data_IF_030332836983
#
_entry.id   IF_030332836983
#
_cell.length_a   1.000
_cell.length_b   1.000
_cell.length_c   1.000
_cell.angle_alpha   90.00
_cell.angle_beta   90.00
_cell.angle_gamma   90.00
#
_symmetry.space_group_name_H-M   'P 1'
#
loop_
_entity.id
_entity.type
_entity.pdbx_description
1 polymer ?
#
# COMPACT_ATOMS: atom_id res chain seq x y z
N UNK A 1 12.36 -11.01 62.80
CA UNK A 1 11.01 -11.38 62.34
C UNK A 1 9.74 -10.81 61.96
N UNK A 2 9.29 -9.93 61.14
CA UNK A 2 8.82 -8.82 60.81
C UNK A 2 7.32 -9.03 60.61
N UNK A 3 6.78 -9.01 61.91
CA UNK A 3 5.57 -9.50 61.94
C UNK A 3 4.57 -8.65 61.03
N UNK A 4 4.06 -9.09 60.42
CA UNK A 4 3.09 -8.16 59.54
C UNK A 4 1.94 -9.07 59.81
N UNK A 5 0.95 -7.64 59.97
CA UNK A 5 -0.55 -7.84 60.53
C UNK A 5 -0.87 -8.77 59.79
N UNK A 6 -2.05 -9.49 60.01
CA UNK A 6 -3.07 -10.24 59.13
C UNK A 6 -3.72 -9.58 58.34
N UNK A 7 -4.33 -8.06 59.10
CA UNK A 7 -5.18 -7.29 58.53
C UNK A 7 -4.33 -6.44 57.34
N UNK A 8 -3.24 -6.17 57.49
CA UNK A 8 -2.46 -5.29 56.47
C UNK A 8 -2.03 -6.20 55.21
N UNK A 9 -1.83 -7.40 55.09
CA UNK A 9 -1.79 -8.62 53.87
C UNK A 9 -3.02 -8.28 53.32
N UNK A 10 -4.43 -8.88 54.15
CA UNK A 10 -5.62 -8.70 54.12
C UNK A 10 -5.92 -7.31 52.88
N UNK A 11 -5.46 -6.34 53.39
CA UNK A 11 -5.60 -4.98 52.75
C UNK A 11 -4.94 -5.10 51.30
N UNK A 12 -3.67 -5.59 51.23
CA UNK A 12 -3.26 -5.25 50.40
C UNK A 12 -3.27 -6.38 48.85
N UNK A 13 -4.10 -7.35 49.76
CA UNK A 13 -4.70 -8.19 48.70
C UNK A 13 -5.82 -7.95 47.96
N UNK A 14 -6.72 -7.37 48.60
CA UNK A 14 -7.31 -6.73 47.94
C UNK A 14 -7.40 -5.63 47.37
N UNK A 15 -6.10 -4.80 47.49
CA UNK A 15 -6.08 -3.57 46.76
C UNK A 15 -5.23 -4.52 45.90
N UNK A 16 -4.59 -5.23 45.03
CA UNK A 16 -3.93 -5.64 44.90
C UNK A 16 -5.26 -6.36 43.39
N UNK A 17 -6.18 -6.66 43.75
CA UNK A 17 -7.69 -7.87 43.10
C UNK A 17 -7.95 -6.41 42.26
N UNK A 18 -8.02 -5.70 43.15
CA UNK A 18 -8.93 -4.51 42.51
C UNK A 18 -8.01 -3.54 41.57
N UNK A 19 -6.64 -3.69 41.73
CA UNK A 19 -5.82 -3.01 40.37
C UNK A 19 -5.76 -3.58 39.25
N UNK A 20 -5.75 -5.47 39.16
CA UNK A 20 -5.47 -6.36 38.29
C UNK A 20 -6.81 -6.25 37.84
N UNK A 21 -8.29 -5.89 38.47
CA UNK A 21 -9.45 -5.83 37.97
C UNK A 21 -9.46 -4.71 36.97
N UNK A 22 -8.91 -3.84 37.63
CA UNK A 22 -8.70 -2.38 36.35
C UNK A 22 -7.91 -2.22 35.22
N UNK A 23 -7.03 -3.33 35.44
CA UNK A 23 -6.28 -2.95 33.90
C UNK A 23 -6.81 -4.27 33.06
N UNK A 24 -7.92 -5.46 33.52
CA UNK A 24 -8.63 -6.08 32.44
C UNK A 24 -9.67 -5.22 31.78
N UNK A 25 -10.03 -3.95 32.29
CA UNK A 25 -11.29 -2.77 31.28
C UNK A 25 -10.34 -2.26 30.80
N UNK A 26 -8.96 -2.59 30.24
CA UNK A 26 -8.34 -1.37 29.10
C UNK A 26 -7.99 -2.40 28.08
N UNK A 27 -8.40 -2.90 27.59
CA UNK A 27 -8.61 -3.55 26.19
C UNK A 27 -9.26 -2.73 25.16
N UNK A 28 -8.32 -1.40 25.40
CA UNK A 28 -8.18 -0.99 24.10
C UNK A 28 -8.68 -1.61 22.96
N UNK A 29 -9.82 -1.42 22.01
CA UNK A 29 -9.13 -2.40 20.33
C UNK A 29 -8.62 -1.63 19.75
N UNK A 30 -7.50 -2.55 19.32
CA UNK A 30 -6.76 -2.09 18.96
C UNK A 30 -7.21 -1.79 17.00
N UNK A 31 -6.70 -1.09 16.71
CA UNK A 31 -7.02 0.11 15.29
C UNK A 31 -6.60 -0.94 14.51
N UNK A 32 -6.63 -2.23 14.02
CA UNK A 32 -6.26 -3.08 13.33
C UNK A 32 -7.22 -3.22 11.99
N UNK A 33 -6.75 -1.76 10.83
CA UNK A 33 -6.14 -1.72 9.64
C UNK A 33 -6.64 -0.56 8.95
N UNK A 34 -5.42 -0.51 7.87
CA UNK A 34 -4.83 -1.16 7.12
C UNK A 34 -3.48 -1.93 8.56
N UNK A 35 -3.20 -3.21 8.18
CA UNK A 35 -1.69 -3.71 8.39
C UNK A 35 -0.57 -3.30 8.24
N UNK A 36 -0.40 -2.77 6.66
CA UNK A 36 0.71 -2.57 5.87
C UNK A 36 0.67 -1.16 5.54
N UNK A 37 1.37 -0.23 5.16
CA UNK A 37 1.27 0.96 4.58
C UNK A 37 2.34 0.73 3.12
N UNK A 38 2.12 1.45 1.85
CA UNK A 38 2.47 1.24 1.02
C UNK A 38 2.45 2.96 0.57
N UNK A 39 3.51 3.70 0.88
CA UNK A 39 4.17 5.09 0.31
C UNK A 39 4.03 4.92 -1.01
N UNK A 40 3.41 5.46 -2.75
CA UNK A 40 3.34 5.21 -3.98
C UNK A 40 3.81 6.62 -4.18
N UNK A 41 4.70 6.84 -5.60
CA UNK A 41 5.21 7.82 -6.33
C UNK A 41 5.22 6.51 -7.72
N UNK A 42 5.08 7.63 -8.55
CA UNK A 42 4.41 7.76 -10.11
C UNK A 42 4.74 8.61 -11.01
N UNK A 43 5.41 7.88 -11.97
CA UNK A 43 5.82 8.75 -13.25
C UNK A 43 5.37 8.25 -14.50
N UNK A 44 4.42 9.06 -15.10
CA UNK A 44 3.94 8.56 -16.19
C UNK A 44 4.84 8.38 -17.62
N UNK A 45 5.00 7.19 -18.43
CA UNK A 45 6.44 7.36 -19.17
C UNK A 45 5.59 7.16 -20.83
N UNK A 46 6.07 7.96 -21.62
CA UNK A 46 5.34 7.74 -22.81
C UNK A 46 6.27 7.61 -24.02
N UNK A 47 5.88 7.78 -25.14
CA UNK A 47 6.78 7.52 -26.17
C UNK A 47 6.10 8.15 -27.51
N UNK A 48 6.46 8.92 -28.05
CA UNK A 48 5.74 9.27 -29.40
C UNK A 48 4.56 9.80 -29.53
N UNK A 49 4.28 10.19 -28.43
CA UNK A 49 3.25 11.22 -27.81
C UNK A 49 1.67 10.11 -27.34
N UNK A 50 2.40 8.73 -27.06
CA UNK A 50 1.47 7.36 -26.51
C UNK A 50 2.18 7.16 -24.97
N UNK A 51 1.32 7.11 -23.80
CA UNK A 51 1.52 6.08 -22.82
C UNK A 51 1.73 4.97 -23.07
N UNK A 52 3.58 4.68 -22.89
CA UNK A 52 3.47 3.47 -22.72
C UNK A 52 3.25 2.49 -21.19
N UNK A 53 3.25 2.74 -20.35
CA UNK A 53 3.34 2.69 -19.06
C UNK A 53 3.51 3.40 -17.73
N UNK A 54 4.01 2.90 -16.56
CA UNK A 54 3.92 3.93 -15.54
C UNK A 54 5.09 3.11 -15.10
N UNK A 55 6.08 4.04 -14.46
CA UNK A 55 6.86 4.07 -13.64
C UNK A 55 6.73 4.06 -12.04
N UNK A 56 6.42 3.10 -11.60
CA UNK A 56 5.88 3.14 -9.84
C UNK A 56 7.38 2.64 -8.61
N UNK A 57 7.10 3.64 -7.94
CA UNK A 57 7.67 3.59 -6.94
C UNK A 57 7.29 3.09 -5.32
N UNK A 58 7.48 2.23 -4.36
CA UNK A 58 6.40 2.44 -3.57
C UNK A 58 7.53 1.69 -2.43
N UNK A 59 7.35 2.46 -1.13
CA UNK A 59 8.02 2.62 -0.27
C UNK A 59 7.22 2.20 1.17
N UNK A 60 7.67 0.94 1.22
CA UNK A 60 6.52 0.02 2.27
C UNK A 60 7.14 0.85 3.62
N UNK A 61 6.49 0.87 4.95
CA UNK A 61 6.47 0.85 6.13
C UNK A 61 7.57 -0.47 6.73
N UNK A 62 7.78 0.03 8.20
CA UNK A 62 8.76 -0.62 8.85
C UNK A 62 8.77 -1.37 9.48
N UNK A 63 7.63 -2.34 9.14
CA UNK A 63 6.80 -3.46 9.90
C UNK A 63 7.12 -4.40 8.57
N UNK A 64 6.52 -3.98 7.42
CA UNK A 64 5.97 -4.98 6.21
C UNK A 64 7.69 -4.80 5.47
N UNK A 65 8.72 -3.70 5.76
CA UNK A 65 10.18 -4.15 5.63
C UNK A 65 10.99 -5.21 6.29
N UNK A 66 10.49 -5.30 7.71
CA UNK A 66 11.62 -5.82 8.71
C UNK A 66 11.82 -7.36 8.04
N UNK A 67 10.78 -8.22 7.75
CA UNK A 67 11.28 -9.45 7.40
C UNK A 67 12.03 -8.90 5.58
N UNK A 68 11.96 -8.68 4.83
CA UNK A 68 12.56 -8.36 3.96
C UNK A 68 14.37 -8.19 3.77
N UNK A 69 13.85 -7.12 5.18
CA UNK A 69 15.46 -6.21 5.43
C UNK A 69 16.34 -7.49 6.31
N UNK A 70 15.39 -8.36 7.40
CA UNK A 70 16.06 -9.19 8.24
C UNK A 70 16.53 -10.16 7.09
N UNK A 71 15.95 -10.47 5.99
CA UNK A 71 16.55 -11.48 4.67
C UNK A 71 17.99 -10.76 3.92
N UNK A 72 17.86 -9.71 3.83
CA UNK A 72 18.63 -8.62 2.74
C UNK A 72 20.04 -8.86 4.13
N UNK A 73 20.01 -9.01 5.21
CA UNK A 73 21.25 -8.78 6.11
C UNK A 73 21.69 -7.22 6.09
N UNK A 74 22.93 -7.68 5.47
CA UNK A 74 24.05 -6.58 5.31
C UNK A 74 24.44 -6.92 3.78
N UNK A 75 24.06 -7.45 3.22
CA UNK A 75 24.41 -7.72 1.44
C UNK A 75 24.36 -6.51 0.71
N UNK A 76 25.15 -6.70 0.09
CA UNK A 76 25.95 -5.44 -0.94
C UNK A 76 24.62 -4.87 -1.57
N UNK A 77 24.20 -3.75 -1.94
CA UNK A 77 23.01 -3.58 -3.22
C UNK A 77 23.38 -4.47 -4.38
N UNK A 78 22.31 -3.99 -5.11
CA UNK A 78 22.49 -5.01 -6.29
C UNK A 78 23.11 -6.71 -6.27
N UNK A 79 23.38 -6.80 -4.65
CA UNK A 79 23.45 -8.47 -4.69
C UNK A 79 22.59 -9.17 -5.40
N UNK A 80 23.43 -10.36 -5.54
CA UNK A 80 21.86 -11.87 -5.95
C UNK A 80 20.97 -11.79 -4.81
N UNK A 81 21.52 -11.47 -3.46
CA UNK A 81 20.50 -11.22 -2.54
C UNK A 81 19.09 -10.57 -2.53
N UNK A 82 19.57 -8.99 -3.07
CA UNK A 82 18.45 -8.14 -3.75
C UNK A 82 17.68 -8.20 -4.78
N UNK A 83 18.13 -9.10 -5.48
CA UNK A 83 17.38 -9.69 -6.93
C UNK A 83 16.73 -10.72 -6.70
N UNK A 84 17.01 -11.58 -5.81
CA UNK A 84 15.95 -12.61 -5.52
C UNK A 84 15.02 -11.92 -4.81
N UNK A 85 15.19 -11.29 -3.48
CA UNK A 85 13.38 -10.52 -2.69
C UNK A 85 13.06 -9.89 -3.77
N UNK A 86 13.80 -9.31 -4.42
CA UNK A 86 13.14 -8.38 -5.78
C UNK A 86 12.01 -9.17 -6.60
N UNK A 87 12.55 -10.31 -6.90
CA UNK A 87 11.92 -11.21 -7.91
C UNK A 87 10.24 -11.61 -7.33
N UNK A 88 10.46 -12.29 -6.00
CA UNK A 88 9.64 -12.26 -4.39
C UNK A 88 8.71 -11.77 -4.45
N UNK A 89 9.34 -10.48 -4.29
CA UNK A 89 7.90 -9.56 -3.56
C UNK A 89 7.30 -8.82 -5.46
N UNK A 90 7.92 -8.78 -6.34
CA UNK A 90 7.51 -8.78 -7.46
C UNK A 90 6.44 -9.96 -8.20
N UNK A 91 7.06 -11.49 -7.69
CA UNK A 91 6.08 -12.14 -8.17
C UNK A 91 4.43 -11.79 -7.44
N UNK A 92 4.64 -11.75 -6.46
CA UNK A 92 3.01 -11.27 -5.61
C UNK A 92 2.54 -10.24 -6.44
N UNK A 93 3.16 -8.93 -6.21
CA UNK A 93 2.35 -7.81 -7.09
C UNK A 93 2.08 -8.68 -8.56
N UNK A 94 2.94 -9.30 -9.35
CA UNK A 94 2.27 -9.66 -10.66
C UNK A 94 0.95 -10.60 -9.92
N UNK A 95 0.82 -11.60 -9.31
CA UNK A 95 -0.23 -12.42 -9.02
C UNK A 95 -1.52 -11.69 -8.51
N UNK A 96 -1.18 -10.42 -8.42
CA UNK A 96 -2.22 -9.50 -7.61
C UNK A 96 -2.71 -8.30 -9.38
N UNK A 97 -1.75 -8.70 -9.95
CA UNK A 97 -2.27 -7.74 -11.29
C UNK A 97 -1.39 -6.34 -11.35
N UNK A 98 -0.56 -6.23 -10.54
CA UNK A 98 0.10 -4.69 -10.21
C UNK A 98 -1.09 -4.23 -8.93
N UNK A 99 -1.29 -4.27 -8.72
CA UNK A 99 -2.60 -3.71 -7.94
C UNK A 99 -3.30 -2.74 -8.84
N UNK A 100 -3.14 -2.29 -9.62
CA UNK A 100 -3.26 -1.22 -10.38
C UNK A 100 -4.17 -1.55 -11.96
N UNK A 101 -5.45 -1.07 -11.59
CA UNK A 101 -6.59 -0.81 -12.49
C UNK A 101 -6.33 0.64 -13.67
N UNK A 102 -6.34 0.67 -14.84
CA UNK A 102 -6.25 1.79 -15.76
C UNK A 102 -7.70 1.50 -16.67
N UNK A 103 -7.83 2.79 -16.62
CA UNK A 103 -9.19 2.89 -17.67
C UNK A 103 -9.47 3.78 -18.12
N UNK A 104 -9.52 3.70 -19.54
CA UNK A 104 -10.43 4.49 -20.80
C UNK A 104 -11.16 4.58 -21.09
N UNK A 105 -12.45 5.70 -21.03
CA UNK A 105 -13.41 5.74 -21.53
C UNK A 105 -14.41 4.21 -21.16
N UNK A 106 -14.13 4.04 -19.54
CA UNK A 106 -15.02 3.13 -19.45
C UNK A 106 -14.37 1.25 -19.31
N UNK A 107 -13.39 1.55 -20.48
CA UNK A 107 -12.90 0.35 -20.80
C UNK A 107 -11.49 -0.26 -20.45
N UNK A 108 -10.57 -1.38 -19.59
CA UNK A 108 -9.64 -1.43 -19.29
C UNK A 108 -8.71 -1.79 -19.98
N UNK A 109 -7.58 -0.89 -19.72
CA UNK A 109 -6.39 -0.85 -20.87
C UNK A 109 -5.63 -2.03 -19.84
N UNK A 110 -4.94 -2.70 -20.87
CA UNK A 110 -3.88 -4.05 -20.58
C UNK A 110 -2.32 -3.63 -20.52
N UNK A 111 -2.02 -4.56 -19.46
CA UNK A 111 -0.61 -4.20 -19.38
C UNK A 111 -0.10 -5.73 -19.75
N UNK A 112 1.55 -5.70 -19.99
CA UNK A 112 2.52 -6.83 -20.47
C UNK A 112 2.45 -7.55 -18.68
N UNK A 113 2.49 -9.29 -19.26
CA UNK A 113 2.54 -9.69 -18.35
C UNK A 113 4.12 -9.64 -17.01
N UNK A 114 4.98 -8.74 -17.76
CA UNK A 114 6.34 -9.04 -17.05
C UNK A 114 6.17 -7.66 -16.68
N UNK A 115 6.81 -7.04 -16.21
CA UNK A 115 7.56 -5.69 -15.74
C UNK A 115 8.56 -5.64 -16.99
N UNK A 116 9.06 -4.51 -17.41
CA UNK A 116 9.66 -3.85 -18.53
C UNK A 116 11.57 -4.19 -17.08
N UNK A 117 11.27 -3.82 -15.90
CA UNK A 117 12.69 -3.77 -14.99
C UNK A 117 11.77 -3.53 -13.74
N UNK A 118 12.83 -3.79 -12.56
CA UNK A 118 12.26 -3.73 -11.62
C UNK A 118 13.29 -3.81 -10.56
N UNK A 119 13.28 -3.14 -9.06
CA UNK A 119 14.80 -2.83 -8.27
C UNK A 119 14.09 -3.09 -6.61
N UNK A 120 14.74 -3.91 -5.84
CA UNK A 120 14.14 -3.68 -4.40
C UNK A 120 15.22 -2.99 -3.56
N UNK A 121 15.55 -1.83 -3.08
CA UNK A 121 16.75 -1.33 -2.16
C UNK A 121 16.34 -0.80 -0.72
N UNK A 122 16.94 -1.11 -0.10
CA UNK A 122 16.75 -0.39 1.21
C UNK A 122 16.61 1.56 1.28
N UNK A 123 16.23 2.00 2.11
CA UNK A 123 16.27 3.28 2.45
C UNK A 123 15.77 3.44 4.00
N UNK A 124 17.13 3.35 4.71
CA UNK A 124 16.81 3.48 6.36
C UNK A 124 15.92 1.99 6.76
N UNK A 125 15.00 2.23 7.72
CA UNK A 125 14.53 0.94 7.58
C UNK A 125 13.34 0.43 6.73
N UNK A 126 13.24 1.25 5.64
CA UNK A 126 12.35 0.90 4.86
C UNK A 126 12.47 -0.23 3.24
N UNK A 127 11.79 -0.92 2.76
CA UNK A 127 12.24 -1.19 1.84
C UNK A 127 11.76 -0.66 0.53
N UNK A 128 12.17 -0.34 -0.25
CA UNK A 128 11.69 0.80 -1.50
C UNK A 128 11.76 -0.58 -2.91
N UNK A 129 10.37 -1.05 -3.90
CA UNK A 129 10.53 -1.58 -4.47
C UNK A 129 10.06 -0.32 -5.98
N UNK A 130 11.00 -0.59 -6.83
CA UNK A 130 10.74 0.46 -7.85
C UNK A 130 10.61 -0.74 -9.14
N UNK A 131 9.60 -0.46 -10.05
CA UNK A 131 9.31 -1.42 -11.49
C UNK A 131 8.77 -0.67 -12.46
N UNK A 132 8.22 -0.81 -13.45
CA UNK A 132 7.73 -0.42 -14.59
C UNK A 132 6.56 -1.42 -15.35
N UNK A 133 5.30 -0.61 -14.75
CA UNK A 133 3.92 -1.28 -15.39
C UNK A 133 3.94 -0.69 -17.03
N UNK A 134 4.13 -1.95 -17.62
CA UNK A 134 3.86 -1.17 -19.17
C UNK A 134 2.40 -1.73 -19.59
N UNK A 135 2.27 -0.95 -20.39
CA UNK A 135 0.84 -1.27 -21.01
C UNK A 135 0.87 -2.34 -22.53
N UNK A 136 0.15 -3.17 -22.72
CA UNK A 136 -0.04 -4.03 -23.42
C UNK A 136 0.06 -3.31 -24.75
N UNK A 137 -0.92 -2.15 -25.05
CA UNK A 137 -0.58 -1.44 -26.62
C UNK A 137 -0.21 -0.06 -25.87
N UNK A 138 0.61 0.60 -27.03
CA UNK A 138 0.99 2.20 -26.33
C UNK A 138 -0.68 2.53 -26.66
N UNK A 139 -1.48 3.49 -25.70
CA UNK A 139 -2.34 4.75 -26.21
C UNK A 139 -2.00 5.74 -26.19
N UNK A 140 -2.39 6.58 -27.24
CA UNK A 140 -2.60 7.43 -27.69
C UNK A 140 -2.87 8.42 -26.08
N UNK A 141 -1.78 9.83 -25.99
CA UNK A 141 -1.67 10.50 -25.09
C UNK A 141 -3.46 11.84 -25.29
N UNK A 142 -3.13 12.13 -25.98
CA UNK A 142 -4.48 12.95 -26.03
C UNK A 142 -5.68 12.49 -26.41
N UNK A 143 -7.18 12.45 -26.31
CA UNK A 143 -8.27 12.05 -26.04
C UNK A 143 -8.98 12.31 -24.81
N UNK A 144 -9.58 11.05 -24.70
CA UNK A 144 -10.25 10.87 -23.59
C UNK A 144 -9.53 10.36 -21.79
N UNK A 145 -9.64 11.06 -20.99
CA UNK A 145 -8.79 10.76 -19.92
C UNK A 145 -8.80 9.26 -19.26
N UNK A 146 -7.19 8.99 -18.94
CA UNK A 146 -6.93 7.96 -17.79
C UNK A 146 -7.32 7.72 -16.50
N UNK A 147 -7.97 6.93 -16.24
CA UNK A 147 -8.19 6.80 -14.67
C UNK A 147 -7.47 5.87 -14.06
N UNK A 148 -6.74 5.66 -13.36
CA UNK A 148 -5.71 5.21 -12.74
C UNK A 148 -6.16 5.17 -11.08
N UNK A 149 -6.12 3.95 -10.19
CA UNK A 149 -6.20 3.32 -9.10
C UNK A 149 -5.36 2.34 -8.93
N UNK A 150 -4.61 1.98 -7.94
CA UNK A 150 -3.96 1.38 -7.28
C UNK A 150 -4.26 1.16 -5.90
N UNK A 151 -4.62 -0.13 -5.53
CA UNK A 151 -4.97 -0.95 -4.25
C UNK A 151 -4.74 -2.22 -4.10
N UNK A 152 -5.09 -2.84 -2.48
CA UNK A 152 -4.70 -3.82 -2.76
C UNK A 152 -6.40 -4.21 -2.61
N UNK A 153 -7.12 -5.30 -3.29
CA UNK A 153 -8.21 -5.79 -3.33
C UNK A 153 -9.39 -5.87 -1.70
N UNK A 154 -8.03 -6.31 -0.56
CA UNK A 154 -8.90 -7.07 0.20
C UNK A 154 -8.80 -5.66 1.26
N UNK A 155 -8.38 -4.52 1.15
CA UNK A 155 -7.52 -3.39 2.03
C UNK A 155 -6.66 -3.55 3.14
N UNK A 156 -6.16 -5.12 3.23
CA UNK A 156 -5.04 -5.26 3.96
C UNK A 156 -4.28 -4.62 3.97
N UNK A 157 -3.67 -4.02 3.05
CA UNK A 157 -2.72 -2.82 2.63
C UNK A 157 -2.99 -1.47 2.87
N UNK A 158 -2.73 -0.35 2.75
CA UNK A 158 -2.95 0.92 2.32
C UNK A 158 -1.58 1.32 1.09
N UNK A 159 -2.93 1.70 0.07
CA UNK A 159 -1.44 1.94 -0.62
C UNK A 159 -1.87 3.84 -1.38
N UNK A 160 -0.93 4.47 -1.25
CA UNK A 160 -1.35 5.45 -1.00
C UNK A 160 -0.16 6.85 -1.50
N UNK A 161 -0.82 7.79 -2.38
CA UNK A 161 -0.17 9.25 -2.62
C UNK A 161 -0.47 9.82 -1.29
N UNK A 162 1.20 9.82 -0.29
CA UNK A 162 1.02 10.91 0.04
C UNK A 162 0.40 12.44 0.02
N UNK A 163 0.75 12.99 -1.21
CA UNK A 163 0.04 14.42 -2.17
C UNK A 163 0.36 14.13 -3.84
N UNK A 164 0.00 15.25 -4.16
CA UNK A 164 -0.11 15.59 -5.65
C UNK A 164 1.34 15.81 -6.50
N UNK A 165 2.63 15.74 -5.61
CA UNK A 165 4.02 16.04 -5.64
C UNK A 165 4.32 14.38 -5.90
N UNK A 166 3.31 13.48 -5.40
CA UNK A 166 4.25 11.77 -5.91
C UNK A 166 3.72 10.97 -7.08
N UNK A 167 3.32 12.41 -8.09
CA UNK A 167 2.67 12.16 -9.30
C UNK A 167 3.10 12.90 -9.92
N UNK A 168 3.85 12.54 -11.35
CA UNK A 168 5.11 13.12 -11.88
C UNK A 168 4.85 12.99 -13.43
N UNK A 169 4.69 14.01 -13.94
CA UNK A 169 4.79 13.97 -15.64
C UNK A 169 6.08 14.24 -16.20
N UNK A 170 6.91 13.58 -16.80
CA UNK A 170 8.37 14.08 -17.93
C UNK A 170 7.67 15.39 -18.38
N UNK A 171 8.88 16.32 -18.72
CA UNK A 171 8.57 17.76 -19.23
C UNK A 171 8.06 17.70 -20.51
N UNK A 172 8.52 16.46 -21.54
CA UNK A 172 7.15 16.07 -22.76
C UNK A 172 5.58 16.40 -22.61
N UNK A 173 5.31 15.57 -21.78
CA UNK A 173 4.27 15.54 -21.42
C UNK A 173 3.41 16.58 -20.30
N UNK A 174 4.55 17.15 -19.86
CA UNK A 174 3.96 18.32 -18.53
C UNK A 174 3.31 19.72 -19.50
N UNK A 175 3.35 19.83 -20.69
CA UNK A 175 2.85 21.08 -21.06
C UNK A 175 1.77 20.68 -21.69
N UNK A 176 1.32 19.38 -22.28
CA UNK A 176 0.18 18.74 -22.83
C UNK A 176 -1.14 18.27 -21.83
N UNK A 177 -0.16 17.57 -20.41
CA UNK A 177 -1.20 16.92 -19.93
C UNK A 177 -1.17 17.52 -18.41
N UNK A 178 -2.27 16.89 -18.02
CA UNK A 178 -2.67 17.65 -16.68
C UNK A 178 -3.12 16.07 -15.51
N UNK A 179 -2.94 16.41 -14.50
CA UNK A 179 -3.51 15.48 -13.81
C UNK A 179 -4.05 15.83 -12.54
N UNK A 180 -4.64 14.86 -11.89
CA UNK A 180 -5.92 15.35 -10.54
C UNK A 180 -5.64 13.86 -9.41
N UNK A 181 -5.68 14.06 -8.33
CA UNK A 181 -5.44 13.03 -7.36
C UNK A 181 -6.87 13.18 -6.55
N UNK A 182 -7.81 12.28 -6.58
CA UNK A 182 -8.74 12.52 -5.59
C UNK A 182 -8.62 11.18 -4.64
N UNK A 183 -8.58 11.39 -3.13
CA UNK A 183 -8.62 10.74 -2.35
C UNK A 183 -10.54 10.35 -1.86
N UNK A 184 -10.69 9.03 -1.86
CA UNK A 184 -11.93 8.58 -1.65
C UNK A 184 -12.51 9.50 -0.15
N UNK A 185 -13.43 9.12 0.02
CA UNK A 185 -14.54 9.42 1.26
C UNK A 185 -14.99 8.56 1.93
N UNK A 186 -15.03 7.13 1.95
CA UNK A 186 -15.81 5.82 2.19
C UNK A 186 -16.97 6.68 3.54
N UNK A 187 -17.91 6.13 3.14
CA UNK A 187 -19.11 6.20 4.38
C UNK A 187 -19.00 5.32 5.70
N UNK A 188 -19.45 6.18 6.85
CA UNK A 188 -18.93 5.42 8.25
C UNK A 188 -19.40 3.98 8.20
N UNK A 189 -20.17 2.97 7.49
CA UNK A 189 -20.73 2.08 7.70
C UNK A 189 -19.29 1.05 6.78
N UNK A 190 -18.83 1.48 5.95
CA UNK A 190 -17.76 0.66 5.24
C UNK A 190 -16.50 1.15 5.45
N UNK A 191 -16.10 1.92 6.36
CA UNK A 191 -15.10 2.30 7.39
C UNK A 191 -15.32 1.18 8.23
N UNK A 192 -16.31 1.50 9.11
CA UNK A 192 -16.77 0.35 10.42
C UNK A 192 -16.84 -1.32 10.11
N UNK A 193 -16.93 -1.47 8.95
CA UNK A 193 -17.00 -2.66 8.78
C UNK A 193 -15.60 -3.44 7.94
N UNK A 194 -14.76 -2.78 7.48
CA UNK A 194 -13.75 -2.79 6.81
C UNK A 194 -12.80 -3.05 8.69
N UNK A 195 -13.07 -2.19 9.54
CA UNK A 195 -12.50 -2.28 11.06
C UNK A 195 -13.10 -3.49 11.69
N UNK A 196 -13.97 -4.43 11.55
CA UNK A 196 -13.92 -5.64 11.69
C UNK A 196 -13.65 -6.61 10.99
N UNK A 197 -12.61 -6.77 10.18
CA UNK A 197 -11.87 -7.63 9.43
C UNK A 197 -10.64 -8.26 10.31
N UNK A 198 -10.70 -9.49 10.62
CA UNK A 198 -9.13 -9.73 11.43
C UNK A 198 -8.56 -10.35 10.11
N UNK A 199 -7.23 -10.63 10.09
CA UNK A 199 -5.92 -11.14 9.06
C UNK A 199 -6.69 -12.29 8.30
N UNK A 200 -7.29 -12.90 9.28
CA UNK A 200 -7.76 -14.41 8.15
C UNK A 200 -9.40 -14.28 7.30
N UNK A 201 -10.27 -13.00 7.45
CA UNK A 201 -11.25 -12.53 6.79
C UNK A 201 -10.93 -11.65 5.41
N UNK A 202 -11.33 -12.51 4.26
CA UNK A 202 -11.20 -11.55 3.12
C UNK A 202 -12.39 -10.89 2.76
N UNK A 203 -12.68 -10.15 2.42
CA UNK A 203 -14.11 -9.18 2.25
C UNK A 203 -14.94 -10.27 0.92
N UNK A 204 -15.66 -10.44 0.58
CA UNK A 204 -16.38 -10.89 -0.63
C UNK A 204 -16.32 -9.97 -1.63
N UNK A 205 -15.72 -10.60 -2.84
CA UNK A 205 -15.35 -9.44 -3.80
C UNK A 205 -16.46 -9.31 -4.47
N UNK A 206 -17.51 -9.16 -4.30
CA UNK A 206 -18.55 -8.22 -4.92
C UNK A 206 -18.80 -6.99 -4.50
N UNK A 207 -18.21 -6.95 -2.99
CA UNK A 207 -18.15 -5.60 -2.11
C UNK A 207 -16.87 -4.62 -2.77
N UNK A 208 -15.55 -5.21 -3.67
CA UNK A 208 -14.64 -3.88 -4.15
C UNK A 208 -14.18 -3.16 -2.88
N UNK A 209 -13.70 -4.00 -1.53
CA UNK A 209 -13.47 -3.40 -0.49
C UNK A 209 -12.41 -2.23 -0.88
N UNK A 210 -11.33 -2.20 -1.18
CA UNK A 210 -9.71 -1.88 -1.63
C UNK A 210 -10.20 -0.90 -2.33
N UNK A 211 -10.82 -1.07 -3.23
CA UNK A 211 -11.67 -0.13 -4.62
C UNK A 211 -12.05 1.00 -3.54
N UNK A 212 -12.74 0.95 -3.08
CA UNK A 212 -13.66 1.78 -2.33
C UNK A 212 -12.82 2.84 -1.66
N UNK A 213 -11.51 2.49 -1.28
CA UNK A 213 -10.44 3.25 -0.27
C UNK A 213 -9.14 3.90 -1.11
N UNK A 214 -9.67 3.07 -2.49
CA UNK A 214 -8.59 3.76 -3.60
C UNK A 214 -8.86 5.02 -3.86
N UNK A 215 -7.37 5.86 -4.11
CA UNK A 215 -7.47 7.01 -4.52
C UNK A 215 -6.75 6.84 -5.80
N UNK A 216 -7.66 7.76 -6.86
CA UNK A 216 -8.15 7.94 -8.33
C UNK A 216 -7.53 9.16 -8.77
N UNK A 217 -6.37 8.46 -9.24
CA UNK A 217 -5.83 9.30 -10.38
C UNK A 217 -6.30 9.51 -11.74
N UNK A 218 -6.67 10.90 -12.24
CA UNK A 218 -7.07 11.25 -13.87
C UNK A 218 -6.01 11.76 -14.13
N UNK A 219 -5.44 11.32 -15.27
CA UNK A 219 -4.38 11.89 -16.41
C UNK A 219 -5.24 11.81 -17.63
N UNK A 220 -5.10 13.56 -18.02
CA UNK A 220 -5.42 14.35 -19.44
C UNK A 220 -4.89 15.22 -20.25
N UNK A 221 -4.60 14.58 -21.64
CA UNK A 221 -3.71 15.44 -22.00
C UNK A 221 -4.68 15.81 -23.26
N UNK A 222 -4.26 16.90 -24.26
CA UNK A 222 -4.55 17.58 -25.16
C UNK A 222 -3.45 17.37 -26.67
#
# INVERSE_FOLDING_TARGET
MLLYNKNEYDLMMKLRGLLAGLLSLCSVGVLAHPHSFIDMNTTFVAKDQKLIGLKMVWVMDEITSADLLYDAENAKSDSEIWKKLAAEVMANVLGQHYFTDIYRDGKPVKYLNLPTEYHLARQGHKAVLEFVLPLAEPQALAGKPFEISTYDPTYFVDMAYQDKQALHLPPDMAQRCKFSLVTPKPDSSLQAYALSLDKNDAPPEDLALGQQFAQRVTLQCQ
#
